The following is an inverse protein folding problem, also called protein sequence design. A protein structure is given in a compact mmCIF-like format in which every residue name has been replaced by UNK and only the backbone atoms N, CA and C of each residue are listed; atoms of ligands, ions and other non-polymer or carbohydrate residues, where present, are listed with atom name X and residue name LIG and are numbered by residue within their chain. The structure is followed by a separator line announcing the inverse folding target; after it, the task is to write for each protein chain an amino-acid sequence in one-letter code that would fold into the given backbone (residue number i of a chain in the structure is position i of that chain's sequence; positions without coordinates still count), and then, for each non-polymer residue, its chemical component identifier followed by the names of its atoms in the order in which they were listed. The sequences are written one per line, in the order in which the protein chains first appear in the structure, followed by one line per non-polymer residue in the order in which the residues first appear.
data_IF_106716390495
#
_entry.id   IF_106716390495
#
_cell.length_a   1.000
_cell.length_b   1.000
_cell.length_c   1.000
_cell.angle_alpha   90.00
_cell.angle_beta   90.00
_cell.angle_gamma   90.00
#
_symmetry.space_group_name_H-M   'P 1'
#
loop_
_entity.id
_entity.type
_entity.pdbx_description
1 polymer ?
#
# COMPACT_ATOMS: atom_id res chain seq x y z
N UNK A 1 -5.17 -4.25 16.97
CA UNK A 1 -4.52 -2.66 16.50
C UNK A 1 -3.28 -2.69 15.09
N UNK A 2 -4.13 -2.19 14.63
CA UNK A 2 -2.50 -2.24 12.94
C UNK A 2 -2.34 -0.86 13.41
N UNK A 3 -0.77 -0.68 12.85
CA UNK A 3 0.38 0.13 12.91
C UNK A 3 -0.66 1.32 11.77
N UNK A 4 -0.73 3.03 12.58
CA UNK A 4 -0.54 3.71 11.46
C UNK A 4 0.16 4.45 11.57
N UNK A 5 1.57 4.60 10.99
CA UNK A 5 2.53 5.52 10.61
C UNK A 5 2.23 7.09 9.62
N UNK A 6 2.99 8.25 10.26
CA UNK A 6 2.89 9.38 9.61
C UNK A 6 3.84 10.16 9.95
N UNK A 7 5.09 9.72 10.72
CA UNK A 7 6.12 10.03 10.77
C UNK A 7 6.78 10.54 8.95
N UNK A 8 8.46 10.68 9.05
CA UNK A 8 8.90 10.72 7.88
C UNK A 8 9.88 9.58 7.19
N UNK A 9 9.98 8.42 8.30
CA UNK A 9 10.84 7.79 8.38
C UNK A 9 9.63 5.95 7.56
N UNK A 10 9.09 6.24 8.47
CA UNK A 10 7.73 5.30 7.97
C UNK A 10 6.30 5.40 7.58
N UNK A 11 6.32 6.56 7.04
CA UNK A 11 4.72 7.34 7.15
C UNK A 11 4.56 7.39 5.70
N UNK A 12 3.95 6.73 4.88
CA UNK A 12 3.45 6.52 3.36
C UNK A 12 3.01 7.37 3.15
N UNK A 13 3.25 7.78 1.88
CA UNK A 13 2.67 9.34 1.33
C UNK A 13 1.21 9.35 1.55
N UNK A 14 0.40 8.45 1.15
CA UNK A 14 -1.29 8.78 1.29
C UNK A 14 -1.29 8.82 3.08
N UNK A 15 -1.17 8.02 3.78
CA UNK A 15 -1.25 7.98 5.60
C UNK A 15 -0.68 9.25 5.78
N UNK A 16 0.46 9.65 5.24
CA UNK A 16 0.84 11.00 6.11
C UNK A 16 0.03 12.47 5.36
N UNK A 17 -0.69 12.38 4.27
CA UNK A 17 -1.46 13.10 4.12
C UNK A 17 -2.94 13.88 4.58
N UNK A 18 -3.40 11.97 4.94
CA UNK A 18 -4.53 11.85 5.67
C UNK A 18 -4.58 12.56 7.02
N UNK A 19 -2.88 12.38 7.90
CA UNK A 19 -2.78 13.06 8.67
C UNK A 19 -2.54 14.84 8.65
N UNK A 20 -1.77 15.47 7.93
CA UNK A 20 -1.38 16.42 7.33
C UNK A 20 -3.18 17.17 7.18
N UNK A 21 -3.42 16.74 6.77
CA UNK A 21 -5.11 17.50 6.00
C UNK A 21 -6.08 17.20 7.54
N UNK A 22 -5.48 16.73 8.15
CA UNK A 22 -6.69 16.40 9.65
C UNK A 22 -5.69 17.28 10.96
N UNK A 23 -4.75 17.77 10.11
CA UNK A 23 -4.21 18.95 11.58
C UNK A 23 -4.22 20.55 10.78
N UNK A 24 -4.41 20.70 9.92
CA UNK A 24 -4.52 21.84 8.36
C UNK A 24 -2.88 21.70 8.45
N UNK A 25 -2.31 21.09 8.60
CA UNK A 25 -0.90 20.79 7.98
C UNK A 25 -0.96 21.10 6.59
N UNK A 26 0.12 21.81 5.82
CA UNK A 26 0.07 21.74 4.05
C UNK A 26 0.66 20.68 3.85
N UNK A 27 -0.07 19.97 3.05
CA UNK A 27 0.23 18.43 2.29
C UNK A 27 1.88 18.68 1.75
N UNK A 28 2.39 17.73 2.46
CA UNK A 28 3.97 17.93 1.85
C UNK A 28 4.65 16.95 0.33
N UNK A 29 4.30 17.86 -0.75
CA UNK A 29 4.90 17.18 -2.04
C UNK A 29 6.07 17.07 -1.95
N UNK A 30 6.89 16.41 -2.23
CA UNK A 30 8.55 16.29 -3.01
C UNK A 30 8.35 16.56 -4.18
N UNK A 31 9.58 17.55 -4.56
CA UNK A 31 9.65 18.12 -6.01
C UNK A 31 8.56 18.32 -6.67
N UNK A 32 7.88 17.94 -8.00
CA UNK A 32 7.31 18.29 -9.04
C UNK A 32 5.61 17.74 -8.44
N UNK A 33 5.77 16.87 -7.65
CA UNK A 33 4.72 15.80 -7.33
C UNK A 33 4.10 15.15 -8.76
N UNK A 34 4.73 14.63 -9.79
CA UNK A 34 4.42 14.33 -10.80
C UNK A 34 4.49 12.85 -11.08
N UNK A 35 4.98 11.92 -9.94
CA UNK A 35 5.37 10.78 -9.25
C UNK A 35 3.73 9.91 -9.49
N UNK A 36 4.27 8.51 -10.22
CA UNK A 36 2.68 7.80 -10.02
C UNK A 36 3.29 6.40 -9.34
N UNK A 37 2.40 6.12 -8.43
CA UNK A 37 2.61 4.85 -7.63
C UNK A 37 1.10 4.03 -7.32
N UNK A 38 1.34 2.92 -7.51
CA UNK A 38 0.08 1.94 -7.20
C UNK A 38 -0.29 1.87 -5.84
N UNK A 39 -1.31 2.17 -5.49
CA UNK A 39 -2.16 2.08 -4.21
C UNK A 39 -3.18 0.57 -3.87
N UNK A 40 -2.92 0.28 -2.50
CA UNK A 40 -3.65 -0.87 -2.48
C UNK A 40 -4.52 -0.86 -0.87
N UNK A 41 -5.72 -0.85 -0.74
CA UNK A 41 -6.14 -1.14 0.51
C UNK A 41 -5.35 -2.01 1.27
N UNK A 42 -5.06 -2.08 3.27
CA UNK A 42 -4.71 -3.13 3.71
C UNK A 42 -5.56 -4.31 4.03
N UNK A 43 -6.61 -4.06 3.43
CA UNK A 43 -7.85 -5.08 3.69
C UNK A 43 -7.65 -6.10 2.19
N UNK A 44 -7.32 -5.57 1.47
CA UNK A 44 -7.23 -5.96 0.35
C UNK A 44 -6.02 -6.74 0.02
N UNK A 45 -4.94 -6.28 0.70
CA UNK A 45 -3.57 -6.99 1.11
C UNK A 45 -3.44 -8.15 1.28
N UNK A 46 -4.23 -8.09 2.71
CA UNK A 46 -4.90 -9.40 3.52
C UNK A 46 -5.59 -10.14 2.69
N UNK A 47 -6.40 -10.18 1.68
CA UNK A 47 -7.41 -10.98 0.82
C UNK A 47 -6.58 -11.10 -0.10
N UNK A 48 -5.56 -10.62 -0.64
CA UNK A 48 -4.54 -11.53 -2.01
C UNK A 48 -3.71 -12.04 -1.40
N UNK A 49 -3.00 -12.15 0.48
CA UNK A 49 -2.21 -12.97 0.90
C UNK A 49 -3.23 -14.01 1.27
N UNK A 50 -4.24 -14.50 1.31
CA UNK A 50 -5.49 -15.52 1.36
C UNK A 50 -5.64 -16.02 0.24
N UNK A 51 -6.05 -15.37 -0.56
CA UNK A 51 -6.36 -16.21 -2.23
C UNK A 51 -5.02 -16.68 -2.79
N UNK A 52 -3.79 -16.13 -2.56
CA UNK A 52 -2.70 -16.90 -2.75
C UNK A 52 -1.72 -17.98 -2.35
N UNK A 53 -2.31 -18.16 -0.46
CA UNK A 53 -2.33 -19.07 -0.03
C UNK A 53 -3.17 -20.52 -0.53
N UNK A 54 -4.79 -19.89 -0.99
CA UNK A 54 -5.60 -20.98 -0.83
C UNK A 54 -5.71 -21.85 -2.15
N UNK A 55 -4.92 -21.08 -2.98
CA UNK A 55 -4.65 -21.42 -4.72
C UNK A 55 -3.18 -21.71 -4.59
N UNK A 56 -2.36 -22.42 -4.23
CA UNK A 56 -1.07 -22.56 -4.41
C UNK A 56 -0.51 -23.47 -5.70
N UNK A 57 0.45 -22.76 -6.03
CA UNK A 57 0.74 -23.65 -7.92
C UNK A 57 1.42 -25.00 -7.39
N UNK A 58 1.13 -26.02 -8.61
CA UNK A 58 1.24 -27.48 -8.07
C UNK A 58 2.89 -27.35 -8.18
N UNK A 59 3.47 -28.75 -7.77
CA UNK A 59 4.52 -29.30 -7.63
C UNK A 59 5.54 -28.46 -8.81
N UNK A 60 6.54 -27.65 -9.01
CA UNK A 60 7.34 -27.62 -10.20
C UNK A 60 6.77 -26.88 -11.25
N UNK A 61 5.78 -26.39 -11.06
CA UNK A 61 5.22 -25.07 -11.48
C UNK A 61 6.04 -23.84 -11.39
N UNK A 62 5.51 -22.82 -12.43
CA UNK A 62 6.60 -21.55 -11.87
C UNK A 62 6.00 -20.71 -10.88
N UNK A 63 6.88 -20.02 -10.80
CA UNK A 63 6.13 -18.78 -9.82
C UNK A 63 5.35 -17.90 -10.37
N UNK A 64 4.19 -17.71 -9.46
CA UNK A 64 3.01 -17.10 -10.15
C UNK A 64 3.51 -15.84 -9.44
N UNK A 65 3.17 -14.45 -10.15
CA UNK A 65 3.15 -13.44 -10.05
C UNK A 65 1.18 -12.71 -9.80
N UNK A 66 1.12 -11.85 -9.19
CA UNK A 66 -0.37 -11.18 -8.20
C UNK A 66 -0.14 -10.00 -8.75
N UNK A 67 -0.50 -9.20 -9.09
CA UNK A 67 -1.05 -7.72 -9.50
C UNK A 67 -2.25 -7.39 -9.05
N UNK A 68 -3.20 -7.25 -7.85
CA UNK A 68 -4.29 -6.50 -7.53
C UNK A 68 -4.29 -5.37 -8.50
N UNK A 69 -5.49 -5.27 -9.56
CA UNK A 69 -5.88 -4.17 -10.33
C UNK A 69 -7.26 -4.22 -10.19
N UNK A 70 -8.04 -2.86 -10.04
CA UNK A 70 -9.36 -2.79 -9.79
C UNK A 70 -9.95 -2.43 -11.26
#
# INVERSE_FOLDING_TARGET
INRFDYDGDYGTVLNRFLMQAAVDFPLTVHGTGGQTRAFIHIQDTVRCIQIAVEHPPEKGDKVQIFNQMT
#
